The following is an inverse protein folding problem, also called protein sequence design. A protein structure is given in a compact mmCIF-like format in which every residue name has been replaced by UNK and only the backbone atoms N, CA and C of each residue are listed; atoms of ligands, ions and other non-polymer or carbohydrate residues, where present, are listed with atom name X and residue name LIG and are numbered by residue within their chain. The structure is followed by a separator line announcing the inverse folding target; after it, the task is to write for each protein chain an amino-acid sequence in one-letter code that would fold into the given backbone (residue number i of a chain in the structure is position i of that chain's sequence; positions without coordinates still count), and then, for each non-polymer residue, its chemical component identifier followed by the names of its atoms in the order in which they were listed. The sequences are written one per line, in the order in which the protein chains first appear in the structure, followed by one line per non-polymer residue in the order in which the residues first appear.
data_IF_168193711772
#
_entry.id   IF_168193711772
#
_cell.length_a   1.000
_cell.length_b   1.000
_cell.length_c   1.000
_cell.angle_alpha   90.00
_cell.angle_beta   90.00
_cell.angle_gamma   90.00
#
_symmetry.space_group_name_H-M   'P 1'
#
loop_
_entity.id
_entity.type
_entity.pdbx_description
1 polymer ?
#
# COMPACT_ATOMS: atom_id res chain seq x y z
N UNK A 1 -3.86 14.68 34.29
CA UNK A 1 -4.04 15.71 32.85
C UNK A 1 -2.41 15.97 32.57
N UNK A 2 -2.19 14.44 32.53
CA UNK A 2 0.00 14.44 32.07
C UNK A 2 0.45 13.60 30.50
N UNK A 3 -1.00 12.88 30.21
CA UNK A 3 -0.71 12.22 29.20
C UNK A 3 -0.96 13.28 27.71
N UNK A 4 -1.64 14.28 27.83
CA UNK A 4 -2.09 15.49 26.69
C UNK A 4 -0.34 15.49 26.46
N UNK A 5 0.21 16.00 27.46
CA UNK A 5 1.40 16.95 27.30
C UNK A 5 2.68 16.13 26.46
N UNK A 6 2.98 14.94 27.00
CA UNK A 6 3.66 14.21 26.14
C UNK A 6 3.48 13.87 24.52
N UNK A 7 1.97 14.20 23.80
CA UNK A 7 1.83 13.81 22.49
C UNK A 7 2.07 15.35 21.50
N UNK A 8 1.88 16.42 22.29
CA UNK A 8 1.99 17.56 21.94
C UNK A 8 3.85 18.15 21.67
N UNK A 9 4.52 17.15 22.44
CA UNK A 9 5.97 17.51 22.29
C UNK A 9 6.68 16.36 21.27
N UNK A 10 6.09 15.29 21.15
CA UNK A 10 6.56 14.28 19.58
C UNK A 10 6.32 14.98 18.47
N UNK A 11 4.81 15.61 18.38
CA UNK A 11 4.71 16.17 16.62
C UNK A 11 5.06 17.78 16.50
N UNK A 12 5.50 18.00 17.44
CA UNK A 12 6.65 19.57 17.18
C UNK A 12 8.10 18.74 16.78
N UNK A 13 8.38 17.92 17.86
CA UNK A 13 9.50 17.62 16.84
C UNK A 13 10.16 17.13 15.72
N UNK A 14 9.19 16.25 15.20
CA UNK A 14 9.17 15.85 13.87
C UNK A 14 9.27 16.58 12.44
N UNK A 15 8.84 17.81 12.51
CA UNK A 15 8.72 19.01 11.75
C UNK A 15 10.34 20.37 11.43
N UNK A 16 10.99 19.91 12.51
CA UNK A 16 12.05 20.12 12.21
C UNK A 16 13.22 19.64 10.79
N UNK A 17 13.16 18.40 10.87
CA UNK A 17 13.79 17.28 10.21
C UNK A 17 13.49 17.59 8.79
N UNK A 18 12.67 17.94 8.39
CA UNK A 18 11.67 18.21 7.13
C UNK A 18 12.50 19.50 6.04
N UNK A 19 12.63 20.33 6.55
CA UNK A 19 13.42 21.64 6.18
C UNK A 19 15.04 21.44 5.87
N UNK A 20 15.64 20.26 6.18
CA UNK A 20 17.24 20.78 5.64
C UNK A 20 17.48 19.98 4.41
N UNK A 21 16.90 20.00 3.44
CA UNK A 21 17.66 19.43 2.25
C UNK A 21 17.10 20.74 0.95
N UNK A 22 18.20 21.75 0.55
CA UNK A 22 18.02 21.99 -0.31
C UNK A 22 19.21 23.00 -0.33
N UNK A 23 20.11 23.39 -1.17
CA UNK A 23 20.77 23.45 -2.21
C UNK A 23 22.14 23.68 -2.66
N UNK A 24 22.64 22.67 -3.66
CA UNK A 24 23.67 24.00 -4.87
C UNK A 24 24.12 22.76 -5.64
N UNK A 25 23.19 22.93 -6.70
CA UNK A 25 23.53 22.52 -7.97
C UNK A 25 24.91 23.05 -8.67
N UNK A 26 25.77 22.98 -9.30
CA UNK A 26 26.53 23.49 -9.96
C UNK A 26 26.80 22.61 -11.11
N UNK A 27 26.97 23.32 -12.69
CA UNK A 27 26.87 22.61 -13.46
C UNK A 27 28.45 22.40 -14.19
N UNK A 28 28.49 21.63 -15.33
CA UNK A 28 29.46 21.64 -16.27
C UNK A 28 30.48 20.66 -15.95
N UNK A 29 30.81 19.39 -16.87
CA UNK A 29 30.94 19.36 -18.42
C UNK A 29 31.44 17.90 -18.64
N UNK A 30 30.85 17.73 -19.82
CA UNK A 30 31.12 16.99 -21.05
C UNK A 30 32.37 16.85 -21.59
N UNK A 31 33.05 15.68 -21.17
CA UNK A 31 34.52 15.53 -22.14
C UNK A 31 33.83 14.04 -22.79
N UNK A 32 33.94 13.16 -24.02
CA UNK A 32 34.16 12.95 -25.07
C UNK A 32 35.04 12.61 -25.28
N UNK A 33 35.50 11.56 -26.10
CA UNK A 33 36.92 10.62 -26.52
C UNK A 33 38.05 10.83 -25.49
N UNK A 34 38.86 9.07 -25.52
CA UNK A 34 39.16 8.46 -26.11
C UNK A 34 39.44 6.94 -25.68
N UNK A 35 39.44 5.76 -26.09
CA UNK A 35 40.12 5.43 -27.28
C UNK A 35 39.21 3.65 -27.06
N UNK A 36 39.09 2.77 -28.29
CA UNK A 36 39.01 1.41 -28.54
C UNK A 36 40.29 1.28 -28.73
N UNK A 37 40.61 -0.20 -28.94
CA UNK A 37 41.65 -1.24 -29.04
C UNK A 37 43.01 -0.82 -27.66
N UNK A 38 43.28 -2.12 -27.96
CA UNK A 38 43.60 -3.46 -28.65
C UNK A 38 43.12 -4.87 -28.07
N UNK A 39 42.49 -5.81 -28.74
CA UNK A 39 42.39 -7.05 -28.21
C UNK A 39 43.80 -7.89 -29.40
N UNK A 40 44.64 -8.25 -28.32
CA UNK A 40 45.71 -8.98 -29.67
C UNK A 40 46.84 -9.81 -28.75
N UNK A 41 46.39 -11.49 -28.85
CA UNK A 41 47.82 -12.71 -29.04
C UNK A 41 48.76 -11.94 -27.57
N UNK A 42 48.72 -12.95 -26.94
CA UNK A 42 50.04 -13.71 -27.42
C UNK A 42 49.71 -15.13 -26.60
N UNK A 43 49.40 -16.38 -27.55
CA UNK A 43 49.64 -18.05 -27.62
C UNK A 43 50.84 -17.92 -27.88
N UNK A 44 51.27 -19.39 -27.16
CA UNK A 44 53.06 -19.83 -27.88
C UNK A 44 54.06 -19.24 -27.29
N UNK A 45 54.62 -19.83 -25.88
CA UNK A 45 55.93 -20.04 -26.26
C UNK A 45 56.09 -21.37 -25.58
N UNK A 46 55.80 -22.80 -25.82
CA UNK A 46 56.73 -24.05 -25.20
C UNK A 46 57.71 -23.83 -24.75
N UNK A 47 58.44 -23.46 -23.95
CA UNK A 47 59.42 -23.65 -23.34
C UNK A 47 60.00 -25.00 -22.76
N UNK A 48 59.82 -26.46 -23.29
CA UNK A 48 60.24 -27.34 -22.05
C UNK A 48 61.76 -26.80 -21.60
N UNK A 49 61.57 -27.05 -20.52
CA UNK A 49 63.37 -26.89 -20.09
C UNK A 49 62.87 -27.94 -18.49
N UNK A 50 63.31 -28.95 -18.35
CA UNK A 50 64.04 -29.71 -17.35
C UNK A 50 63.36 -29.78 -16.12
N UNK A 51 62.62 -30.63 -15.63
CA UNK A 51 62.28 -31.58 -14.04
C UNK A 51 63.55 -31.61 -13.23
N UNK A 52 63.51 -30.17 -12.61
CA UNK A 52 64.28 -30.50 -11.45
C UNK A 52 63.77 -30.40 -9.89
N UNK A 53 63.70 -31.85 -9.54
CA UNK A 53 63.54 -32.45 -8.86
C UNK A 53 63.94 -31.33 -7.15
N UNK A 54 62.94 -30.25 -6.50
CA UNK A 54 63.67 -29.51 -5.69
C UNK A 54 62.37 -29.96 -4.58
N UNK A 55 62.73 -31.31 -4.36
CA UNK A 55 61.94 -31.85 -2.77
C UNK A 55 62.64 -30.58 -1.77
N UNK A 56 61.60 -28.88 -1.66
CA UNK A 56 62.27 -28.26 -0.89
C UNK A 56 61.00 -28.27 0.13
N UNK A 57 61.01 -28.97 1.34
CA UNK A 57 60.26 -29.08 2.69
C UNK A 57 59.70 -27.46 2.12
N UNK A 58 58.35 -27.73 2.61
CA UNK A 58 57.48 -26.89 2.30
C UNK A 58 57.72 -26.24 3.99
N UNK A 59 57.87 -25.19 4.28
CA UNK A 59 58.93 -24.35 5.20
C UNK A 59 57.61 -23.91 6.21
N UNK A 60 57.85 -24.52 7.38
CA UNK A 60 56.64 -24.21 8.31
C UNK A 60 56.27 -22.49 8.33
N UNK A 61 56.59 -21.60 8.23
CA UNK A 61 56.60 -20.47 7.77
C UNK A 61 55.51 -19.99 6.71
N UNK A 62 55.51 -21.00 5.52
CA UNK A 62 54.60 -20.64 4.52
C UNK A 62 53.14 -21.27 4.74
N UNK A 63 53.25 -22.58 5.38
CA UNK A 63 51.92 -22.99 6.11
C UNK A 63 51.29 -22.32 7.23
N UNK A 64 52.04 -21.33 7.90
CA UNK A 64 51.93 -20.42 8.81
C UNK A 64 50.88 -19.38 8.43
N UNK A 65 51.77 -18.62 6.79
CA UNK A 65 51.01 -17.56 6.26
C UNK A 65 49.80 -18.28 5.84
N UNK A 66 49.89 -19.08 4.85
CA UNK A 66 48.30 -19.42 4.39
C UNK A 66 47.25 -19.74 5.37
N UNK A 67 47.62 -20.18 6.21
CA UNK A 67 46.60 -20.73 7.50
C UNK A 67 46.09 -19.05 8.17
N UNK A 68 47.21 -17.72 7.82
CA UNK A 68 46.75 -16.80 8.74
C UNK A 68 45.95 -15.87 7.42
N UNK A 69 46.15 -16.04 6.00
CA UNK A 69 45.44 -15.41 5.05
C UNK A 69 43.95 -16.26 5.30
N UNK A 70 43.81 -17.76 5.07
CA UNK A 70 42.84 -18.48 5.21
C UNK A 70 41.62 -18.30 6.49
N UNK A 71 42.74 -17.81 7.78
CA UNK A 71 41.42 -17.40 8.83
C UNK A 71 41.32 -15.92 8.30
N UNK A 72 41.75 -14.82 7.94
CA UNK A 72 41.19 -13.74 7.86
C UNK A 72 40.52 -13.54 6.53
N UNK A 73 40.66 -14.37 5.75
CA UNK A 73 39.93 -14.31 4.33
C UNK A 73 38.24 -15.07 4.96
N UNK A 74 38.26 -16.14 5.94
CA UNK A 74 37.23 -16.40 6.81
C UNK A 74 36.54 -15.93 7.83
N UNK A 75 37.40 -15.06 8.14
CA UNK A 75 36.96 -13.81 9.15
C UNK A 75 35.78 -12.86 7.80
N UNK A 76 36.29 -12.46 6.95
CA UNK A 76 35.96 -11.18 5.86
C UNK A 76 34.37 -11.67 5.43
N UNK A 77 34.56 -13.04 5.04
CA UNK A 77 33.31 -13.97 4.36
C UNK A 77 32.54 -14.50 5.73
N UNK A 78 32.95 -14.52 6.72
CA UNK A 78 31.72 -14.17 7.77
C UNK A 78 31.22 -13.04 7.90
N UNK A 79 31.51 -11.87 8.03
CA UNK A 79 31.24 -10.30 8.07
C UNK A 79 30.62 -10.07 7.10
N UNK A 80 30.80 -10.69 5.67
CA UNK A 80 30.59 -10.00 4.54
C UNK A 80 28.74 -10.68 4.84
N UNK A 81 29.15 -12.47 5.12
CA UNK A 81 27.76 -12.93 5.78
C UNK A 81 26.53 -12.63 6.39
N UNK A 82 27.37 -11.99 7.90
CA UNK A 82 26.23 -11.19 8.68
C UNK A 82 25.63 -10.20 7.87
N UNK A 83 26.71 -9.25 7.44
CA UNK A 83 26.00 -7.66 6.78
C UNK A 83 24.64 -7.86 5.75
N UNK A 84 25.17 -8.99 4.66
CA UNK A 84 24.09 -9.41 4.15
C UNK A 84 22.67 -10.45 4.50
N UNK A 85 22.80 -10.74 5.72
CA UNK A 85 21.65 -11.28 6.46
C UNK A 85 20.97 -10.25 7.37
N UNK A 86 21.67 -9.46 7.33
CA UNK A 86 21.19 -8.36 7.70
C UNK A 86 20.27 -7.34 7.47
N UNK A 87 21.05 -6.67 5.85
CA UNK A 87 20.78 -6.06 5.10
C UNK A 87 18.99 -6.68 4.74
N UNK A 88 18.92 -8.54 4.08
CA UNK A 88 17.67 -9.23 3.98
C UNK A 88 16.81 -9.16 5.01
N UNK A 89 17.04 -8.93 6.25
CA UNK A 89 16.31 -9.13 7.38
C UNK A 89 15.37 -7.77 6.89
N UNK A 90 16.39 -6.34 6.93
CA UNK A 90 15.52 -5.13 6.68
C UNK A 90 14.80 -5.10 5.87
N UNK A 91 15.61 -5.70 4.52
CA UNK A 91 14.25 -5.54 3.64
C UNK A 91 13.21 -6.16 3.52
N UNK A 92 13.38 -7.70 3.79
CA UNK A 92 11.84 -8.45 4.36
C UNK A 92 11.08 -7.64 5.33
N UNK A 93 11.67 -6.68 6.87
CA UNK A 93 10.66 -5.80 7.17
C UNK A 93 10.30 -5.00 6.34
N UNK A 94 10.71 -4.11 5.77
CA UNK A 94 10.26 -3.18 4.96
C UNK A 94 9.17 -3.61 3.58
N UNK A 95 9.34 -4.74 3.64
CA UNK A 95 8.11 -5.82 2.27
C UNK A 95 7.31 -5.63 3.18
N UNK A 96 7.25 -6.36 4.07
CA UNK A 96 6.12 -6.69 5.14
C UNK A 96 5.18 -5.61 5.93
N UNK A 97 6.63 -4.35 6.16
CA UNK A 97 5.64 -3.38 6.81
C UNK A 97 4.19 -2.83 5.15
N UNK A 98 5.53 -2.64 4.26
CA UNK A 98 4.56 -1.81 3.27
C UNK A 98 3.57 -2.63 3.02
N UNK A 99 3.16 -4.58 2.76
CA UNK A 99 1.97 -5.20 2.25
C UNK A 99 1.24 -4.97 3.48
N UNK A 100 1.41 -4.66 5.02
CA UNK A 100 0.37 -4.57 5.72
C UNK A 100 -0.13 -2.78 5.79
N UNK A 101 0.36 -1.76 5.27
CA UNK A 101 0.15 -0.48 4.90
C UNK A 101 -0.67 -0.86 4.18
N UNK A 102 -0.23 -1.07 2.91
CA UNK A 102 -1.28 -1.19 1.50
C UNK A 102 -2.41 -2.27 1.98
N UNK A 103 -2.16 -3.51 2.78
CA UNK A 103 -3.73 -3.66 3.76
C UNK A 103 -4.47 -3.29 3.96
N UNK A 104 -3.99 -2.66 5.14
CA UNK A 104 -4.93 -1.39 5.90
C UNK A 104 -5.62 -0.59 5.13
N UNK A 105 -4.54 0.14 4.14
CA UNK A 105 -5.39 1.41 3.01
C UNK A 105 -6.47 0.48 2.61
N UNK A 106 -6.24 -0.84 2.03
CA UNK A 106 -7.48 -1.11 1.14
C UNK A 106 -8.75 -1.42 1.61
N UNK A 107 -8.70 -1.84 3.13
CA UNK A 107 -9.84 -1.70 4.26
C UNK A 107 -10.19 -0.74 4.46
N UNK A 108 -9.36 0.06 4.77
CA UNK A 108 -10.25 2.14 4.91
C UNK A 108 -11.20 2.05 4.15
N UNK A 109 -10.59 2.07 2.56
CA UNK A 109 -10.80 2.61 1.57
C UNK A 109 -12.55 1.56 1.12
N UNK A 110 -12.21 0.22 1.36
CA UNK A 110 -13.32 -0.74 1.14
C UNK A 110 -14.57 -0.25 2.52
N UNK A 111 -14.03 0.13 3.71
CA UNK A 111 -15.23 0.62 4.65
C UNK A 111 -15.64 2.02 3.94
N UNK A 112 -15.19 2.67 3.68
CA UNK A 112 -15.02 4.45 3.39
C UNK A 112 -16.07 4.27 2.23
N UNK A 113 -16.37 3.44 1.19
CA UNK A 113 -16.86 3.18 0.12
C UNK A 113 -18.65 2.08 0.56
N UNK A 114 -18.54 1.41 1.62
CA UNK A 114 -19.76 1.12 2.13
C UNK A 114 -19.74 2.04 3.24
N UNK A 115 -19.73 2.99 3.98
CA UNK A 115 -20.12 4.35 4.43
C UNK A 115 -20.98 5.16 3.05
N UNK A 116 -20.11 5.53 2.28
CA UNK A 116 -21.37 6.03 1.36
C UNK A 116 -22.05 5.31 0.49
N UNK A 117 -22.14 4.01 0.29
CA UNK A 117 -23.27 3.66 -0.02
C UNK A 117 -24.36 3.30 0.61
N UNK A 118 -24.27 3.31 2.31
CA UNK A 118 -25.30 3.49 2.76
C UNK A 118 -25.65 4.61 3.28
N UNK A 119 -25.18 6.05 3.06
CA UNK A 119 -25.93 6.85 3.57
C UNK A 119 -26.71 7.53 2.33
N UNK A 120 -25.93 7.02 0.66
CA UNK A 120 -26.90 7.54 -0.16
C UNK A 120 -27.99 6.52 -0.31
N UNK A 121 -28.30 5.56 0.18
CA UNK A 121 -29.60 5.01 0.49
C UNK A 121 -30.56 5.37 1.33
N UNK A 122 -29.92 5.56 2.94
CA UNK A 122 -30.39 6.63 3.69
C UNK A 122 -31.00 7.99 2.89
N UNK A 123 -30.34 8.52 2.55
CA UNK A 123 -30.99 9.45 1.32
C UNK A 123 -31.80 9.69 0.76
N UNK A 124 -31.39 8.42 -0.43
CA UNK A 124 -32.75 8.12 -1.32
C UNK A 124 -34.36 7.06 -0.57
N UNK A 125 -33.97 6.86 0.56
CA UNK A 125 -35.53 6.01 1.73
C UNK A 125 -36.04 7.61 1.70
N UNK A 126 -35.08 8.75 2.84
CA UNK A 126 -35.49 9.38 3.42
C UNK A 126 -36.17 10.68 2.20
N UNK A 127 -35.87 10.73 0.87
CA UNK A 127 -36.27 11.25 -0.15
C UNK A 127 -37.51 10.95 -0.99
N UNK A 128 -37.51 9.61 -0.81
CA UNK A 128 -39.02 8.69 -1.64
C UNK A 128 -40.05 8.92 -0.24
N UNK A 129 -39.82 8.87 0.43
CA UNK A 129 -40.33 8.49 1.97
C UNK A 129 -41.09 10.40 2.07
N UNK A 130 -40.11 11.31 2.06
CA UNK A 130 -40.70 13.01 1.98
C UNK A 130 -41.98 13.19 0.95
N UNK A 131 -41.26 12.07 -0.72
CA UNK A 131 -42.14 12.45 -2.08
C UNK A 131 -43.59 11.71 -1.23
N UNK A 132 -43.65 10.10 -0.85
CA UNK A 132 -44.73 9.89 -0.44
C UNK A 132 -45.71 10.51 0.50
N UNK A 133 -45.16 10.73 1.45
CA UNK A 133 -46.03 11.60 2.39
C UNK A 133 -46.37 12.76 1.54
N UNK A 134 -45.77 13.95 1.09
CA UNK A 134 -46.42 14.75 -0.16
C UNK A 134 -47.82 14.51 -0.83
N UNK A 135 -47.23 12.76 -1.41
CA UNK A 135 -48.32 12.27 -2.54
C UNK A 135 -49.48 12.08 -1.81
N UNK A 136 -49.84 11.33 -0.64
CA UNK A 136 -50.65 10.95 0.05
C UNK A 136 -51.19 12.31 0.86
N UNK A 137 -50.37 13.58 1.38
CA UNK A 137 -51.44 14.57 1.59
C UNK A 137 -52.30 15.45 0.55
N UNK A 138 -51.75 15.28 -0.74
CA UNK A 138 -52.28 15.97 -1.59
C UNK A 138 -53.36 14.88 -1.98
N UNK A 139 -53.10 14.16 -2.55
CA UNK A 139 -54.16 12.62 -2.93
C UNK A 139 -55.30 12.67 -1.92
N UNK A 140 -55.43 12.80 -0.63
CA UNK A 140 -56.15 12.64 0.60
C UNK A 140 -56.91 14.42 0.77
N UNK A 141 -56.14 15.45 0.26
CA UNK A 141 -56.83 16.86 0.12
C UNK A 141 -57.69 16.97 -1.16
N UNK A 142 -57.80 16.08 -2.15
CA UNK A 142 -58.30 16.13 -2.82
C UNK A 142 -59.52 15.26 -3.51
N UNK A 143 -59.51 14.22 -2.38
CA UNK A 143 -60.57 13.09 -2.11
C UNK A 143 -61.60 13.71 -1.27
N UNK A 144 -61.17 14.43 0.00
CA UNK A 144 -61.92 15.12 0.90
C UNK A 144 -62.51 16.47 0.54
N UNK A 145 -62.01 16.80 -0.84
CA UNK A 145 -62.80 17.86 -1.47
C UNK A 145 -63.32 17.23 -2.44
N UNK A 146 -63.96 16.29 -2.62
CA UNK A 146 -64.67 15.46 -3.92
C UNK A 146 -64.21 15.86 -5.47
N UNK A 147 -62.64 16.22 -5.35
CA UNK A 147 -62.13 16.79 -6.57
C UNK A 147 -61.43 15.75 -7.43
N UNK A 148 -61.96 14.20 -7.01
CA UNK A 148 -61.18 13.42 -8.08
C UNK A 148 -62.49 11.94 -8.08
N UNK A 149 -62.36 11.06 -9.36
CA UNK A 149 -63.10 9.96 -9.45
C UNK A 149 -62.54 9.13 -8.83
N UNK A 150 -63.66 8.34 -8.73
CA UNK A 150 -62.75 6.82 -8.12
C UNK A 150 -61.95 6.11 -8.98
N UNK A 151 -61.83 6.56 -10.46
CA UNK A 151 -61.03 5.45 -10.91
C UNK A 151 -59.26 6.14 -10.74
N UNK A 152 -59.75 7.53 -10.86
CA UNK A 152 -58.46 8.32 -10.23
C UNK A 152 -57.86 8.28 -8.91
N UNK A 153 -59.04 7.65 -7.74
CA UNK A 153 -58.40 7.25 -6.85
C UNK A 153 -57.81 5.80 -6.62
N UNK A 154 -58.24 4.82 -7.74
CA UNK A 154 -57.43 3.82 -7.60
C UNK A 154 -56.15 3.83 -7.97
N UNK A 155 -55.91 4.97 -9.28
CA UNK A 155 -54.80 5.02 -10.05
C UNK A 155 -54.22 5.69 -9.13
N UNK A 156 -54.71 6.51 -7.64
CA UNK A 156 -53.54 7.02 -7.13
C UNK A 156 -53.17 5.93 -5.89
N UNK A 157 -53.90 5.34 -5.52
CA UNK A 157 -53.29 4.05 -4.79
C UNK A 157 -52.61 3.14 -5.45
N UNK A 158 -52.73 2.84 -6.47
CA UNK A 158 -51.52 1.94 -7.27
C UNK A 158 -50.28 2.99 -6.96
N UNK A 159 -50.34 3.56 -7.43
CA UNK A 159 -48.87 4.89 -7.68
C UNK A 159 -48.32 4.75 -6.06
N UNK A 160 -48.74 4.91 -5.24
CA UNK A 160 -48.84 4.81 -3.61
C UNK A 160 -48.50 3.80 -3.18
N UNK A 161 -49.16 2.83 -3.14
CA UNK A 161 -48.86 1.04 -3.15
C UNK A 161 -47.22 0.64 -3.75
N UNK A 162 -47.08 1.38 -5.42
CA UNK A 162 -45.50 0.88 -6.20
C UNK A 162 -44.71 1.86 -5.23
N UNK A 163 -44.75 3.34 -4.74
CA UNK A 163 -43.59 4.01 -4.01
C UNK A 163 -43.82 2.93 -2.90
N UNK A 164 -44.48 2.42 -1.71
CA UNK A 164 -44.15 1.75 -0.24
C UNK A 164 -43.45 1.03 -0.98
N UNK A 165 -43.54 -0.40 -1.67
CA UNK A 165 -42.56 -1.34 -2.78
C UNK A 165 -41.47 -1.17 -2.91
N UNK A 166 -41.25 0.27 -3.69
CA UNK A 166 -40.13 0.82 -3.53
C UNK A 166 -39.45 1.17 -2.47
N UNK A 167 -39.62 1.93 -1.16
CA UNK A 167 -39.26 2.17 -0.48
C UNK A 167 -38.44 1.12 0.48
N UNK A 168 -39.72 -0.30 0.18
CA UNK A 168 -39.25 -1.52 1.34
C UNK A 168 -38.00 -1.99 0.46
N UNK A 169 -38.05 -2.19 -0.78
CA UNK A 169 -36.64 -2.19 -1.40
C UNK A 169 -35.77 -1.82 -0.54
N UNK A 170 -35.39 -0.61 -0.83
CA UNK A 170 -34.54 0.04 -0.23
C UNK A 170 -34.10 -0.04 0.65
N UNK A 171 -35.13 -0.35 1.76
CA UNK A 171 -34.79 -0.38 2.62
C UNK A 171 -34.18 -1.80 3.24
N UNK A 172 -34.77 -3.08 2.63
CA UNK A 172 -33.85 -4.07 2.31
C UNK A 172 -32.42 -3.92 1.94
N UNK A 173 -32.08 -3.05 0.52
CA UNK A 173 -30.51 -2.89 0.31
C UNK A 173 -30.09 -2.28 0.67
N UNK A 174 -30.72 -1.41 2.07
CA UNK A 174 -30.09 -0.70 3.19
C UNK A 174 -29.40 -1.39 4.50
N UNK A 175 -30.17 -2.56 4.44
CA UNK A 175 -30.30 -3.66 5.28
C UNK A 175 -28.81 -4.64 5.21
N UNK A 176 -28.83 -4.67 3.64
CA UNK A 176 -27.66 -5.69 3.61
C UNK A 176 -26.33 -4.69 3.24
N UNK A 177 -26.26 -3.26 3.04
CA UNK A 177 -25.00 -2.62 2.72
C UNK A 177 -24.32 -2.04 4.49
N UNK A 178 -25.45 -2.68 5.43
CA UNK A 178 -25.46 -2.36 6.67
C UNK A 178 -24.60 -3.63 7.48
N UNK A 179 -25.12 -4.69 6.95
CA UNK A 179 -24.45 -5.70 7.30
C UNK A 179 -23.22 -5.72 6.67
N UNK A 180 -23.03 -5.45 5.50
CA UNK A 180 -21.66 -5.94 4.91
C UNK A 180 -20.84 -5.02 5.44
N UNK A 181 -21.47 -3.79 5.51
CA UNK A 181 -20.26 -2.33 6.57
C UNK A 181 -19.71 -3.08 7.38
N UNK A 182 -20.86 -4.04 8.44
CA UNK A 182 -20.58 -4.82 9.83
C UNK A 182 -19.57 -5.47 9.40
N UNK A 183 -19.99 -6.20 8.98
CA UNK A 183 -18.50 -7.26 8.38
C UNK A 183 -17.35 -6.63 8.07
N UNK A 184 -17.20 -5.84 7.54
CA UNK A 184 -15.88 -4.84 7.36
C UNK A 184 -14.96 -4.48 8.41
N UNK A 185 -15.87 -3.88 9.72
CA UNK A 185 -15.47 -3.07 10.49
C UNK A 185 -15.29 -4.04 11.76
N UNK A 186 -15.63 -5.38 11.91
CA UNK A 186 -15.66 -6.41 12.75
C UNK A 186 -14.79 -7.19 11.96
#
# INVERSE_FOLDING_TARGET
MKLKSIFTIVMLSSFQFFLAQNTQNDTIKLATKTTITTVTTVKDTVIKVVPQVTTTVASDSEKEALKKESKMLNAKMKEEKKALKEAKRTEQEQKDFEKKQKAFEKQQDKILSGEKSVSKLKTKISNEEKSLANNKKKFDSKKSKGKISSTEIEKENIKISKQQIKINKLNEDLNKAEEKLSKLRN
#
